data_IF_437363621742
#
_entry.id   IF_437363621742
#
_cell.length_a   1.000
_cell.length_b   1.000
_cell.length_c   1.000
_cell.angle_alpha   90.00
_cell.angle_beta   90.00
_cell.angle_gamma   90.00
#
_symmetry.space_group_name_H-M   'P 1'
#
loop_
_entity.id
_entity.type
_entity.pdbx_description
1 polymer ?
#
# COMPACT_ATOMS: atom_id res chain seq x y z
N UNK A 1 -4.32 -2.75 -18.76
CA UNK A 1 -3.75 -2.21 -17.71
C UNK A 1 -2.25 -3.54 -17.48
N UNK A 2 -2.22 -4.30 -16.48
CA UNK A 2 -1.19 -5.34 -15.80
C UNK A 2 -0.31 -5.18 -16.96
N UNK A 3 -0.56 -5.56 -18.15
CA UNK A 3 0.47 -5.69 -19.39
C UNK A 3 1.11 -4.58 -19.95
N UNK A 4 0.24 -3.49 -20.23
CA UNK A 4 0.98 -1.82 -20.47
C UNK A 4 1.65 -1.69 -18.86
N UNK A 5 1.07 -1.69 -17.55
CA UNK A 5 1.88 -0.96 -16.23
C UNK A 5 3.16 -1.84 -16.75
N UNK A 6 3.01 -3.30 -17.13
CA UNK A 6 4.31 -3.63 -16.74
C UNK A 6 5.52 -3.51 -17.85
N UNK A 7 5.04 -2.59 -18.94
CA UNK A 7 5.31 -2.22 -20.54
C UNK A 7 6.03 -0.75 -20.36
N UNK A 8 5.39 -0.22 -19.32
CA UNK A 8 5.53 1.13 -18.71
C UNK A 8 6.69 1.03 -18.26
N UNK A 9 6.69 0.00 -17.00
CA UNK A 9 7.95 -0.20 -16.07
C UNK A 9 9.15 -0.61 -16.65
N UNK A 10 9.45 -1.10 -17.94
CA UNK A 10 10.28 -1.38 -18.48
C UNK A 10 11.21 -0.41 -19.05
N UNK A 11 10.55 0.84 -19.89
CA UNK A 11 10.67 1.50 -20.51
C UNK A 11 11.36 3.17 -19.64
N UNK A 12 10.50 3.29 -18.22
CA UNK A 12 10.98 3.86 -16.84
C UNK A 12 12.53 3.37 -16.35
N UNK A 13 12.90 2.31 -16.34
CA UNK A 13 13.61 1.70 -15.25
C UNK A 13 13.47 0.27 -14.64
N UNK A 14 13.82 -0.90 -15.03
CA UNK A 14 12.87 -1.73 -14.55
C UNK A 14 12.65 -2.39 -12.79
N UNK A 15 12.23 -2.12 -11.96
CA UNK A 15 12.52 -2.45 -10.75
C UNK A 15 12.56 -4.20 -10.51
N UNK A 16 12.99 -4.40 -9.15
CA UNK A 16 12.54 -5.94 -8.60
C UNK A 16 11.12 -5.99 -8.25
N UNK A 17 10.77 -6.67 -8.91
CA UNK A 17 8.69 -6.90 -9.45
C UNK A 17 8.84 -8.43 -8.80
N UNK A 18 7.51 -8.64 -7.60
CA UNK A 18 6.71 -9.61 -7.16
C UNK A 18 5.38 -9.63 -7.75
N UNK A 19 5.32 -11.06 -8.09
CA UNK A 19 3.89 -11.17 -8.77
C UNK A 19 3.23 -11.86 -7.70
N UNK A 20 1.56 -11.48 -7.31
CA UNK A 20 0.50 -12.10 -6.68
C UNK A 20 -0.84 -12.37 -7.59
N UNK A 21 -0.99 -13.87 -7.52
CA UNK A 21 -1.80 -14.54 -8.31
C UNK A 21 -3.00 -14.64 -7.31
N UNK A 22 -4.07 -14.60 -7.48
CA UNK A 22 -5.34 -14.07 -6.38
C UNK A 22 -6.62 -15.39 -7.44
N UNK A 23 -7.71 -15.10 -6.85
CA UNK A 23 -9.07 -16.26 -6.70
C UNK A 23 -8.45 -17.09 -7.55
N UNK A 24 -8.36 -17.73 -6.49
CA UNK A 24 -7.92 -19.68 -6.91
C UNK A 24 -8.77 -20.33 -6.68
N UNK A 25 -9.88 -19.90 -5.44
CA UNK A 25 -11.00 -20.34 -5.15
C UNK A 25 -12.27 -20.44 -6.42
N UNK A 26 -12.04 -19.62 -7.24
CA UNK A 26 -12.79 -19.60 -8.36
C UNK A 26 -12.77 -20.83 -9.39
N UNK A 27 -11.64 -21.70 -8.91
CA UNK A 27 -11.31 -22.56 -10.55
C UNK A 27 -11.51 -23.96 -9.34
N UNK A 28 -12.99 -24.78 -9.70
CA UNK A 28 -13.50 -25.76 -9.06
C UNK A 28 -12.55 -27.21 -9.30
N UNK A 29 -12.01 -27.33 -10.52
CA UNK A 29 -11.36 -28.55 -10.84
C UNK A 29 -9.68 -28.50 -10.88
N UNK A 30 -8.85 -29.00 -10.00
CA UNK A 30 -7.50 -28.91 -9.33
C UNK A 30 -6.63 -29.36 -10.67
N UNK A 31 -7.01 -30.33 -11.38
CA UNK A 31 -6.19 -30.36 -12.87
C UNK A 31 -5.92 -28.81 -13.69
N UNK A 32 -7.65 -28.40 -14.05
CA UNK A 32 -7.28 -27.50 -14.47
C UNK A 32 -6.68 -25.94 -13.95
N UNK A 33 -6.49 -26.15 -12.35
CA UNK A 33 -6.01 -25.25 -11.75
C UNK A 33 -4.07 -25.21 -12.16
N UNK A 34 -4.13 -26.46 -11.83
CA UNK A 34 -2.60 -26.72 -12.11
C UNK A 34 -1.97 -26.46 -13.00
N UNK A 35 -2.70 -26.63 -14.32
CA UNK A 35 -2.44 -26.21 -15.75
C UNK A 35 -2.28 -24.66 -16.08
N UNK A 36 -3.42 -23.85 -15.37
CA UNK A 36 -3.11 -22.25 -15.33
C UNK A 36 -1.95 -21.57 -14.35
N UNK A 37 -2.21 -22.04 -13.24
CA UNK A 37 -0.58 -21.23 -12.55
C UNK A 37 0.78 -22.25 -12.95
N UNK A 38 0.80 -23.37 -14.16
CA UNK A 38 2.01 -23.24 -15.19
C UNK A 38 1.97 -22.16 -15.95
N UNK A 39 0.56 -22.31 -16.60
CA UNK A 39 0.89 -21.04 -17.66
C UNK A 39 1.01 -19.98 -17.34
N UNK A 40 0.31 -19.27 -16.43
CA UNK A 40 0.52 -18.17 -15.64
C UNK A 40 2.20 -17.61 -15.21
N UNK A 41 2.44 -18.22 -14.49
CA UNK A 41 4.02 -18.57 -14.19
C UNK A 41 4.76 -18.50 -15.00
N UNK A 42 4.93 -19.03 -16.36
CA UNK A 42 5.74 -19.67 -17.84
C UNK A 42 5.80 -17.85 -18.08
N UNK A 43 4.23 -17.58 -18.42
CA UNK A 43 4.37 -16.06 -18.45
C UNK A 43 4.93 -15.06 -18.35
N UNK A 44 4.36 -14.55 -17.05
CA UNK A 44 4.92 -13.98 -16.24
C UNK A 44 6.80 -14.00 -15.78
N UNK A 45 7.18 -15.13 -15.90
CA UNK A 45 8.63 -14.96 -16.07
C UNK A 45 9.05 -14.49 -17.68
N UNK A 46 8.04 -14.77 -18.63
CA UNK A 46 8.67 -14.45 -20.26
C UNK A 46 8.79 -12.97 -20.11
N UNK A 47 8.15 -12.07 -19.19
CA UNK A 47 8.09 -10.63 -19.48
C UNK A 47 8.72 -10.20 -18.15
N UNK A 48 8.86 -10.43 -17.51
CA UNK A 48 9.87 -9.50 -16.46
C UNK A 48 11.06 -10.10 -16.26
N UNK A 49 11.69 -11.83 -15.96
CA UNK A 49 12.30 -12.34 -15.98
C UNK A 49 12.49 -13.82 -15.31
N UNK A 50 13.86 -14.84 -16.28
CA UNK A 50 13.21 -16.19 -15.74
C UNK A 50 13.28 -16.16 -14.44
N UNK A 51 12.33 -16.69 -13.82
CA UNK A 51 12.48 -17.37 -12.18
C UNK A 51 11.83 -16.05 -11.05
N UNK A 52 11.10 -14.86 -11.75
CA UNK A 52 10.66 -13.63 -11.46
C UNK A 52 9.73 -14.70 -9.80
N UNK A 53 9.89 -14.05 -8.72
CA UNK A 53 8.79 -14.51 -7.64
C UNK A 53 6.95 -14.73 -7.79
N UNK A 54 6.48 -15.30 -7.60
CA UNK A 54 5.19 -15.54 -8.03
C UNK A 54 4.60 -16.35 -6.35
N UNK A 55 4.16 -15.26 -5.95
CA UNK A 55 2.57 -15.90 -5.03
C UNK A 55 1.55 -16.08 -5.86
N UNK A 56 1.09 -16.95 -4.53
CA UNK A 56 -0.48 -17.66 -4.80
C UNK A 56 -1.32 -17.39 -3.39
N UNK A 57 -2.51 -16.70 -3.46
CA UNK A 57 -3.46 -16.40 -2.71
C UNK A 57 -4.73 -17.19 -3.13
N UNK A 58 -5.30 -18.30 -1.99
CA UNK A 58 -6.04 -19.62 -2.71
C UNK A 58 -7.62 -18.74 -2.10
N UNK A 59 -7.47 -17.73 -1.46
CA UNK A 59 -9.15 -16.98 -1.85
C UNK A 59 -9.01 -16.20 -0.88
N UNK A 60 -10.78 -15.49 -0.51
CA UNK A 60 -10.81 -14.90 0.69
C UNK A 60 -11.67 -15.53 1.87
N UNK A 61 -11.27 -15.82 3.13
CA UNK A 61 -11.84 -16.05 4.32
C UNK A 61 -12.31 -15.24 5.22
N UNK A 62 -13.49 -14.82 5.67
CA UNK A 62 -13.81 -13.40 6.46
C UNK A 62 -13.38 -12.19 6.34
N UNK A 63 -13.31 -12.08 4.95
CA UNK A 63 -13.44 -10.69 4.10
C UNK A 63 -11.93 -10.57 4.47
N UNK A 64 -10.66 -11.69 4.71
CA UNK A 64 -9.26 -11.50 4.65
C UNK A 64 -8.78 -12.61 3.58
N UNK A 65 -7.42 -12.71 3.63
CA UNK A 65 -6.71 -13.64 2.63
C UNK A 65 -5.96 -14.56 4.01
N UNK A 66 -6.09 -15.85 3.87
CA UNK A 66 -5.14 -16.71 4.92
C UNK A 66 -4.12 -16.40 5.12
N UNK A 67 -4.02 -16.11 6.68
CA UNK A 67 -2.56 -15.43 7.87
C UNK A 67 -1.56 -16.06 7.45
N UNK A 68 -1.15 -17.33 6.79
CA UNK A 68 -0.09 -18.00 6.43
C UNK A 68 0.33 -17.57 4.92
N UNK A 69 -0.39 -17.29 3.86
CA UNK A 69 -0.11 -17.02 3.02
C UNK A 69 0.26 -15.26 3.01
N UNK A 70 -0.43 -14.61 3.53
CA UNK A 70 0.18 -13.37 3.98
C UNK A 70 1.74 -13.50 4.90
N UNK A 71 1.80 -14.08 5.66
CA UNK A 71 2.88 -14.13 6.12
C UNK A 71 4.05 -15.01 5.21
N UNK A 72 4.04 -15.35 4.66
CA UNK A 72 4.82 -15.72 3.57
C UNK A 72 5.16 -14.64 2.73
N UNK A 73 4.12 -14.03 2.25
CA UNK A 73 4.76 -13.39 1.00
C UNK A 73 5.36 -11.54 2.36
N UNK A 74 4.72 -11.54 3.37
CA UNK A 74 5.47 -10.38 4.26
C UNK A 74 6.51 -10.41 4.37
N UNK A 75 7.20 -11.43 4.37
CA UNK A 75 8.62 -12.14 5.33
C UNK A 75 9.33 -12.52 3.66
N UNK A 76 9.18 -12.22 2.51
CA UNK A 76 9.79 -11.83 1.19
C UNK A 76 9.93 -10.54 1.00
N UNK A 77 8.71 -9.59 1.22
CA UNK A 77 8.71 -7.91 0.90
C UNK A 77 10.08 -7.69 2.02
N UNK A 78 9.87 -8.38 3.24
CA UNK A 78 10.77 -7.49 4.63
C UNK A 78 12.78 -7.63 3.93
N UNK A 79 12.80 -8.92 3.05
CA UNK A 79 14.19 -9.63 2.94
C UNK A 79 14.81 -8.90 1.24
N UNK A 80 13.22 -8.05 0.50
CA UNK A 80 13.80 -7.61 -0.73
C UNK A 80 15.20 -6.61 -0.75
N UNK A 81 16.04 -6.86 -1.12
CA UNK A 81 16.86 -6.09 -1.92
C UNK A 81 16.28 -5.32 -3.17
N UNK A 82 16.66 -3.80 -2.94
CA UNK A 82 16.42 -3.16 -4.05
C UNK A 82 17.20 -3.27 -5.32
N UNK A 83 17.14 -2.39 -6.32
CA UNK A 83 17.97 -2.07 -7.64
C UNK A 83 17.71 -0.72 -7.46
N UNK A 84 19.16 -0.09 -7.40
CA UNK A 84 18.68 1.44 -7.28
C UNK A 84 18.96 1.68 -9.44
N UNK A 85 17.83 2.86 -9.17
CA UNK A 85 17.49 3.03 -10.95
C UNK A 85 18.29 4.44 -10.55
N UNK A 86 18.99 4.95 -12.07
CA UNK A 86 19.36 5.92 -12.60
C UNK A 86 18.76 7.23 -12.05
N UNK A 87 17.45 7.57 -12.19
CA UNK A 87 16.37 8.59 -12.42
C UNK A 87 16.16 8.79 -10.96
N UNK A 88 16.31 7.84 -10.20
CA UNK A 88 15.82 7.81 -8.86
C UNK A 88 17.47 8.43 -7.85
N UNK A 89 18.43 8.11 -8.55
CA UNK A 89 19.50 8.41 -8.05
C UNK A 89 19.86 10.00 -8.59
N UNK A 90 19.57 10.22 -9.62
CA UNK A 90 19.98 11.61 -10.38
C UNK A 90 19.18 12.95 -9.86
N UNK A 91 17.47 12.61 -9.80
CA UNK A 91 16.58 13.58 -9.54
C UNK A 91 15.85 13.16 -7.87
N UNK A 92 15.33 14.63 -6.79
CA UNK A 92 15.05 14.54 -5.78
C UNK A 92 13.36 13.98 -6.34
N UNK A 93 12.72 13.60 -5.33
CA UNK A 93 11.22 13.15 -5.42
C UNK A 93 10.44 12.84 -3.92
N UNK A 94 9.07 13.35 -4.01
CA UNK A 94 8.63 12.78 -2.72
C UNK A 94 7.09 12.14 -2.99
N UNK A 95 6.83 11.52 -2.13
CA UNK A 95 5.51 10.91 -2.02
C UNK A 95 4.76 11.94 -0.94
N UNK A 96 3.28 12.46 -1.64
CA UNK A 96 2.65 12.57 -0.66
C UNK A 96 1.94 12.39 0.25
N UNK A 97 2.18 12.05 1.48
CA UNK A 97 1.28 11.08 2.24
C UNK A 97 -0.01 11.92 2.76
N UNK A 98 0.09 12.96 3.58
CA UNK A 98 -0.76 13.66 3.38
C UNK A 98 -0.78 15.46 2.34
N UNK A 99 -2.17 15.65 2.05
CA UNK A 99 -2.13 16.67 1.00
C UNK A 99 -3.37 17.64 2.08
N UNK A 100 -3.45 18.95 1.71
CA UNK A 100 -3.99 20.27 2.48
C UNK A 100 -4.06 21.82 1.80
N UNK A 101 -5.07 21.75 1.20
CA UNK A 101 -5.45 23.22 0.63
C UNK A 101 -5.05 24.51 1.15
N UNK A 102 -3.96 24.71 1.09
CA UNK A 102 -3.12 26.18 1.83
C UNK A 102 -3.03 26.75 0.00
N UNK A 103 -2.96 28.15 0.23
CA UNK A 103 -3.00 28.42 -0.71
C UNK A 103 -1.29 29.52 -0.79
N UNK A 104 -0.72 29.61 -1.53
CA UNK A 104 0.33 30.22 -2.31
C UNK A 104 1.34 29.85 -3.19
N UNK A 105 2.24 29.93 -3.95
CA UNK A 105 2.91 29.19 -4.91
C UNK A 105 4.16 29.96 -5.57
N UNK A 106 5.51 29.19 -5.09
CA UNK A 106 6.73 29.33 -6.09
C UNK A 106 7.57 28.04 -6.74
N UNK A 107 8.12 27.54 -8.12
CA UNK A 107 8.12 26.04 -8.72
C UNK A 107 8.11 24.50 -7.96
N UNK A 108 7.23 23.53 -8.48
CA UNK A 108 7.26 22.51 -8.27
C UNK A 108 6.51 21.35 -9.26
N UNK A 109 6.65 20.52 -9.71
CA UNK A 109 5.96 19.76 -10.93
C UNK A 109 5.24 18.56 -10.25
N UNK A 110 3.93 18.34 -10.01
CA UNK A 110 2.46 17.62 -9.59
C UNK A 110 2.25 17.11 -10.74
N UNK A 111 2.68 15.63 -10.96
CA UNK A 111 1.94 14.86 -11.89
C UNK A 111 0.25 15.24 -11.86
N UNK A 112 -0.57 15.55 -13.34
CA UNK A 112 -1.89 15.73 -13.30
C UNK A 112 -2.57 16.99 -12.81
N UNK A 113 -1.98 17.83 -11.98
CA UNK A 113 -2.10 19.43 -11.79
C UNK A 113 -0.45 20.38 -12.15
N UNK A 114 0.58 19.60 -12.97
CA UNK A 114 1.22 21.03 -13.75
C UNK A 114 1.90 21.48 -13.08
N UNK A 115 3.29 21.97 -13.26
CA UNK A 115 3.96 22.52 -13.11
C UNK A 115 2.85 24.04 -11.86
N UNK A 116 3.33 23.55 -10.35
CA UNK A 116 2.43 24.34 -9.40
C UNK A 116 4.14 24.86 -8.85
N UNK A 117 3.92 25.68 -8.29
CA UNK A 117 4.73 26.42 -7.07
C UNK A 117 4.93 26.59 -5.72
N UNK A 118 5.69 26.00 -5.11
CA UNK A 118 5.82 25.89 -3.35
C UNK A 118 6.38 27.32 -2.88
N UNK A 119 6.03 27.15 -1.85
CA UNK A 119 5.94 28.34 -0.67
C UNK A 119 7.03 28.31 0.23
N UNK A 120 6.97 27.28 1.12
CA UNK A 120 7.76 26.88 2.05
C UNK A 120 7.99 25.54 1.96
N UNK A 121 9.03 25.05 2.63
CA UNK A 121 9.73 23.36 3.37
C UNK A 121 9.56 24.04 4.84
N UNK A 122 9.37 23.64 5.72
CA UNK A 122 9.54 22.95 6.73
C UNK A 122 10.11 21.38 7.52
N UNK A 123 11.01 20.64 8.07
CA UNK A 123 11.59 19.84 8.28
C UNK A 123 10.69 19.09 9.50
N UNK A 124 10.20 18.10 9.45
CA UNK A 124 9.26 18.00 10.82
C UNK A 124 9.80 16.66 11.22
N UNK A 125 9.61 16.35 12.16
CA UNK A 125 10.20 14.25 12.85
C UNK A 125 9.62 13.65 12.56
N UNK A 126 10.05 12.45 12.16
CA UNK A 126 9.06 11.23 11.87
C UNK A 126 8.46 10.61 12.42
N UNK A 127 7.25 10.44 11.81
CA UNK A 127 5.96 9.43 12.98
C UNK A 127 6.25 8.27 12.85
N UNK A 128 6.78 7.66 11.91
CA UNK A 128 7.58 6.02 12.20
C UNK A 128 8.18 5.95 12.34
N UNK A 129 9.19 6.33 13.40
CA UNK A 129 10.47 6.22 13.68
C UNK A 129 11.08 5.01 13.29
N UNK A 130 12.19 4.96 12.75
CA UNK A 130 12.84 3.76 12.86
C UNK A 130 13.70 3.04 14.05
N UNK A 131 13.86 1.66 14.20
CA UNK A 131 14.61 1.34 15.31
C UNK A 131 16.30 1.45 15.22
N UNK A 132 17.00 2.26 15.79
CA UNK A 132 18.60 2.94 16.22
C UNK A 132 19.05 1.18 16.54
N UNK A 133 18.43 -0.01 16.77
CA UNK A 133 19.26 -0.99 16.64
C UNK A 133 18.60 -2.12 16.50
N UNK A 134 19.35 -2.36 14.73
CA UNK A 134 18.33 -4.23 14.03
C UNK A 134 18.68 -5.16 15.15
N UNK A 135 17.28 -5.71 15.20
CA UNK A 135 16.92 -6.48 16.31
C UNK A 135 16.44 -8.25 15.23
N UNK A 136 16.82 -8.89 15.76
CA UNK A 136 15.61 -10.19 14.63
C UNK A 136 14.35 -10.26 15.63
N UNK A 137 14.04 -9.96 16.16
CA UNK A 137 12.64 -9.52 16.54
C UNK A 137 12.40 -8.38 16.35
N UNK A 138 10.71 -7.62 16.35
CA UNK A 138 10.45 -6.94 16.25
C UNK A 138 9.03 -7.08 17.48
N UNK A 139 9.17 -6.01 18.48
CA UNK A 139 7.88 -5.65 19.66
C UNK A 139 6.34 -5.43 19.32
N UNK A 140 5.47 -5.93 19.55
CA UNK A 140 4.29 -4.89 19.10
C UNK A 140 4.53 -3.37 19.20
N UNK A 141 5.02 -2.80 20.12
CA UNK A 141 5.09 -1.71 20.36
C UNK A 141 6.10 -0.74 19.33
N UNK A 142 6.96 -1.58 18.62
CA UNK A 142 7.55 -0.69 17.19
C UNK A 142 6.79 -0.99 16.19
N UNK A 143 5.59 -2.00 16.05
CA UNK A 143 4.80 -1.56 14.59
C UNK A 143 3.95 -0.41 14.80
N UNK A 144 4.03 0.70 14.64
CA UNK A 144 3.37 1.59 14.13
C UNK A 144 3.49 1.70 12.49
N UNK A 145 1.77 1.81 12.80
CA UNK A 145 1.70 2.20 11.37
C UNK A 145 1.07 4.20 11.49
N UNK A 146 1.52 4.63 10.09
CA UNK A 146 1.04 6.05 9.35
C UNK A 146 0.26 5.85 8.46
N UNK A 147 -0.87 6.59 8.23
CA UNK A 147 -1.68 6.89 7.28
C UNK A 147 -2.62 7.96 7.59
N UNK A 148 -2.50 8.93 7.43
CA UNK A 148 -3.08 9.87 7.71
C UNK A 148 -4.44 10.25 6.66
N UNK A 149 -4.32 9.41 5.59
CA UNK A 149 -5.85 9.87 4.85
C UNK A 149 -6.21 8.28 4.70
N UNK A 150 -6.04 7.47 6.12
CA UNK A 150 -6.90 6.01 6.23
C UNK A 150 -8.16 5.85 7.61
N UNK A 151 -8.44 5.33 7.85
CA UNK A 151 -9.25 4.95 8.92
C UNK A 151 -8.13 3.90 9.82
N UNK A 152 -7.71 4.64 10.91
CA UNK A 152 -6.43 3.79 12.07
C UNK A 152 -7.26 3.65 13.45
N UNK A 153 -7.69 2.62 14.00
CA UNK A 153 -8.09 2.09 14.47
C UNK A 153 -9.92 2.28 14.96
N UNK A 154 -10.78 3.10 14.17
CA UNK A 154 -11.61 3.38 14.28
C UNK A 154 -11.89 5.23 13.71
N UNK A 155 -11.09 5.87 13.92
CA UNK A 155 -10.40 7.19 13.39
C UNK A 155 -10.05 7.49 11.91
N UNK A 156 -11.14 8.48 11.55
CA UNK A 156 -10.83 9.06 9.67
C UNK A 156 -10.78 10.29 9.69
N UNK A 157 -9.92 10.73 9.21
CA UNK A 157 -9.59 12.51 9.12
C UNK A 157 -10.34 12.66 7.51
N UNK A 158 -11.30 13.64 7.75
CA UNK A 158 -11.51 14.41 6.35
C UNK A 158 -10.60 15.72 6.67
N UNK A 159 -11.03 17.11 5.53
CA UNK A 159 -10.13 18.10 5.59
C UNK A 159 -10.55 18.95 7.15
N UNK A 160 -11.67 18.45 7.39
CA UNK A 160 -12.55 19.79 8.34
C UNK A 160 -13.33 18.64 9.75
N UNK A 161 -13.10 17.58 9.22
CA UNK A 161 -14.10 16.91 9.90
C UNK A 161 -13.18 15.34 10.56
N UNK A 162 -13.91 15.37 11.55
CA UNK A 162 -13.20 13.46 11.89
C UNK A 162 -14.24 12.56 12.16
N UNK A 163 -14.31 11.31 11.49
CA UNK A 163 -15.06 10.36 11.67
C UNK A 163 -14.41 9.32 12.58
N UNK A 164 -15.65 9.00 13.73
CA UNK A 164 -15.63 8.25 14.58
C UNK A 164 -16.54 6.86 14.84
N UNK A 165 -15.57 5.79 14.26
CA UNK A 165 -16.55 4.34 14.10
C UNK A 165 -16.39 3.57 15.17
N UNK A 166 -17.47 4.07 16.34
CA UNK A 166 -17.77 3.37 17.73
C UNK A 166 -18.05 1.78 17.03
N UNK A 167 -17.41 1.09 18.28
CA UNK A 167 -17.28 -0.48 18.02
C UNK A 167 -18.86 -1.15 18.66
N UNK A 168 -19.68 -1.35 18.17
CA UNK A 168 -20.81 -2.64 19.12
C UNK A 168 -21.99 -1.50 19.77
N UNK A 169 -21.94 -0.73 19.24
CA UNK A 169 -23.70 0.12 19.83
C UNK A 169 -23.65 1.47 19.12
N UNK A 170 -24.88 1.11 18.18
CA UNK A 170 -25.92 2.19 17.93
C UNK A 170 -25.94 3.17 19.65
N UNK A 171 -25.31 4.30 19.88
CA UNK A 171 -25.95 5.37 20.63
C UNK A 171 -27.51 5.17 21.02
N UNK A 172 -27.80 4.79 22.06
CA UNK A 172 -29.51 5.02 22.63
C UNK A 172 -29.34 6.18 22.95
N UNK A 173 -29.92 7.33 22.44
CA UNK A 173 -29.69 8.76 22.54
C UNK A 173 -30.84 8.46 23.52
N UNK A 174 -30.52 8.97 25.04
CA UNK A 174 -31.47 9.62 25.85
C UNK A 174 -32.13 10.51 25.60
N UNK A 175 -33.13 10.61 25.17
CA UNK A 175 -33.58 11.94 24.50
C UNK A 175 -33.64 13.29 25.50
N UNK A 176 -32.65 14.15 25.69
CA UNK A 176 -32.29 14.83 26.21
C UNK A 176 -33.08 16.16 26.45
N UNK A 177 -33.45 17.10 27.59
CA UNK A 177 -34.64 17.92 27.52
C UNK A 177 -34.79 18.71 26.24
N UNK A 178 -34.19 19.07 25.68
CA UNK A 178 -34.27 20.12 24.49
C UNK A 178 -34.33 19.27 23.84
N UNK A 179 -34.66 18.12 23.17
CA UNK A 179 -35.23 17.81 21.96
C UNK A 179 -36.96 17.07 22.23
N UNK A 180 -37.32 17.55 23.16
CA UNK A 180 -38.55 17.24 23.54
C UNK A 180 -39.40 19.16 23.45
N UNK A 181 -38.94 20.12 22.93
CA UNK A 181 -39.58 21.29 22.39
C UNK A 181 -39.81 21.58 20.48
#
# INVERSE_FOLDING_TARGET
>A
ETFEFLNILQTHGFPKIMGVLTHLDKYKNTKTLITIKKRLRHRFWTEIYQGAKLFYLSGIINGRYPNHEIQNLSRFISVMKFRPLIWRNTHPYLVADRVEDLTDLEEVHIPGAGDQILSDISILPDPCPLLNKVRKSLSEKHKVIYAPMYDVGGIMYDKDAVYINIPGNEPEYEQGPGEKM
#
